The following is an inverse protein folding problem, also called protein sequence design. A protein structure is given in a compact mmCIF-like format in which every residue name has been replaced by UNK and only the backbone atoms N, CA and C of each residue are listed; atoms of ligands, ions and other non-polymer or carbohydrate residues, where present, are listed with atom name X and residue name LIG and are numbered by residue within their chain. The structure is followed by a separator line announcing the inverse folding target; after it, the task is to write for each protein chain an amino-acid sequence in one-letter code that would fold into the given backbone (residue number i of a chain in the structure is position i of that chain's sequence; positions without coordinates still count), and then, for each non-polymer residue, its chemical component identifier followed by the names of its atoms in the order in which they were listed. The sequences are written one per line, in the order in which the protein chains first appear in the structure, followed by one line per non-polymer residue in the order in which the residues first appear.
data_IF_767040325565
#
_entry.id   IF_767040325565
#
_cell.length_a   1.000
_cell.length_b   1.000
_cell.length_c   1.000
_cell.angle_alpha   90.00
_cell.angle_beta   90.00
_cell.angle_gamma   90.00
#
_symmetry.space_group_name_H-M   'P 1'
#
loop_
_entity.id
_entity.type
_entity.pdbx_description
1 polymer ?
#
# COMPACT_ATOMS: atom_id res chain seq x y z
N UNK A 1 -12.68 12.90 4.65
CA UNK A 1 -11.84 12.29 4.64
C UNK A 1 -10.87 11.80 5.48
N UNK A 2 -10.41 10.24 5.29
CA UNK A 2 -9.42 9.72 6.50
C UNK A 2 -8.10 9.86 6.34
N UNK A 3 -7.15 10.27 7.43
CA UNK A 3 -5.57 10.26 6.46
C UNK A 3 -5.20 9.43 8.23
N UNK A 4 -4.65 8.14 7.56
CA UNK A 4 -3.43 7.37 8.66
C UNK A 4 -2.46 6.80 8.25
N UNK A 5 -1.46 6.43 9.36
CA UNK A 5 -0.36 5.82 8.85
C UNK A 5 -0.26 4.76 9.71
N UNK A 6 0.10 3.52 8.85
CA UNK A 6 0.31 2.86 9.29
C UNK A 6 2.02 1.80 9.64
N UNK A 7 2.05 1.51 10.65
CA UNK A 7 3.65 1.34 10.75
C UNK A 7 3.56 -0.38 9.94
N UNK A 8 5.01 -0.66 9.19
CA UNK A 8 5.28 -1.93 8.17
C UNK A 8 6.21 -2.56 9.29
N UNK A 9 5.73 -3.67 9.76
CA UNK A 9 6.56 -4.63 10.27
C UNK A 9 6.08 -5.37 11.17
N UNK A 10 6.71 -6.33 12.52
CA UNK A 10 6.05 -7.15 13.43
C UNK A 10 6.68 -8.50 12.60
N UNK A 11 5.51 -9.79 12.20
CA UNK A 11 6.16 -11.05 12.03
C UNK A 11 5.01 -11.63 11.43
N UNK A 12 5.29 -12.71 9.86
CA UNK A 12 4.26 -13.20 9.72
C UNK A 12 4.08 -13.98 10.65
N UNK A 13 2.93 -15.44 10.30
CA UNK A 13 2.18 -16.40 10.82
C UNK A 13 3.56 -17.28 11.08
N UNK A 14 4.67 -17.18 10.04
CA UNK A 14 5.77 -18.55 10.00
C UNK A 14 6.90 -17.67 10.82
N UNK A 15 6.65 -16.57 11.23
CA UNK A 15 8.23 -15.97 12.26
C UNK A 15 8.76 -14.97 11.31
N UNK A 16 8.41 -15.00 9.76
CA UNK A 16 9.64 -13.87 9.21
C UNK A 16 9.18 -12.32 9.63
N UNK A 17 10.22 -11.66 9.02
CA UNK A 17 10.15 -10.61 9.93
C UNK A 17 9.36 -9.40 8.31
N UNK A 18 8.45 -8.98 8.95
CA UNK A 18 7.74 -8.20 7.76
C UNK A 18 8.24 -6.84 7.66
N UNK A 19 8.58 -6.47 6.19
CA UNK A 19 9.28 -5.12 5.86
C UNK A 19 8.69 -4.70 3.91
N UNK A 20 8.72 -3.70 3.54
CA UNK A 20 8.03 -3.18 2.35
C UNK A 20 9.33 -3.86 1.59
N UNK A 21 8.88 -4.87 0.46
CA UNK A 21 9.30 -5.10 -0.68
C UNK A 21 8.95 -4.54 -2.00
N UNK A 22 9.41 -4.73 -3.21
CA UNK A 22 9.10 -4.53 -4.27
C UNK A 22 7.60 -5.03 -4.81
N UNK A 23 7.59 -5.59 -4.00
CA UNK A 23 6.33 -6.51 -4.33
C UNK A 23 5.17 -5.70 -3.19
N UNK A 24 4.46 -4.89 -3.17
CA UNK A 24 3.80 -3.88 -2.11
C UNK A 24 2.70 -4.80 -1.90
N UNK A 25 2.22 -5.65 -2.52
CA UNK A 25 0.88 -6.66 -1.67
C UNK A 25 1.14 -8.28 -1.36
N UNK A 26 3.09 -7.61 -1.01
CA UNK A 26 3.53 -9.27 -0.28
C UNK A 26 3.48 -8.74 1.29
N UNK A 27 3.42 -7.44 1.01
CA UNK A 27 3.01 -6.88 2.56
C UNK A 27 1.36 -6.74 3.57
N UNK A 28 1.55 -7.84 4.41
CA UNK A 28 0.61 -8.33 4.48
C UNK A 28 -0.69 -6.64 5.33
N UNK A 29 -0.31 -5.92 5.97
CA UNK A 29 -0.76 -4.78 6.15
C UNK A 29 -1.37 -4.10 5.41
N UNK A 30 -0.67 -3.88 4.05
CA UNK A 30 -0.94 -3.44 2.61
C UNK A 30 -1.90 -3.76 1.83
N UNK A 31 -1.79 -5.14 2.08
CA UNK A 31 -2.86 -6.36 1.39
C UNK A 31 -3.96 -6.01 2.05
N UNK A 32 -4.28 -6.24 2.88
CA UNK A 32 -5.12 -6.61 3.58
C UNK A 32 -5.94 -5.11 3.80
N UNK A 33 -5.76 -3.80 4.00
CA UNK A 33 -5.96 -2.82 3.59
C UNK A 33 -6.19 -2.58 2.45
N UNK A 34 -5.77 -2.51 1.40
CA UNK A 34 -6.22 -3.41 -0.03
C UNK A 34 -7.22 -3.75 -0.27
N UNK A 35 -7.89 -4.91 -0.12
CA UNK A 35 -8.73 -5.73 -0.26
C UNK A 35 -10.11 -5.49 0.31
N UNK A 36 -9.75 -4.66 1.41
CA UNK A 36 -11.44 -4.07 1.95
C UNK A 36 -11.81 -2.71 1.23
N UNK A 37 -10.96 -2.40 0.28
CA UNK A 37 -11.40 -1.31 -0.95
C UNK A 37 -11.97 -1.96 -2.27
N UNK A 38 -11.73 -3.62 -2.23
CA UNK A 38 -11.96 -3.81 -3.55
C UNK A 38 -13.85 -3.82 -3.46
N UNK A 39 -14.04 -3.49 -4.47
CA UNK A 39 -16.05 -4.14 -4.25
C UNK A 39 -15.87 -3.88 -6.30
N UNK A 40 -17.21 -4.57 -6.43
CA UNK A 40 -17.20 -4.69 -7.55
C UNK A 40 -16.41 -5.79 -8.76
N UNK A 41 -16.59 -5.03 -10.11
CA UNK A 41 -15.56 -5.22 -10.94
C UNK A 41 -14.55 -4.63 -10.45
N UNK A 42 -13.08 -5.36 -10.79
CA UNK A 42 -11.59 -4.76 -9.93
C UNK A 42 -10.84 -4.75 -11.44
N UNK A 43 -10.21 -3.86 -11.74
CA UNK A 43 -9.02 -3.81 -12.43
C UNK A 43 -7.56 -3.36 -11.16
N UNK A 44 -6.87 -4.35 -11.50
CA UNK A 44 -4.86 -4.38 -11.15
C UNK A 44 -4.57 -3.50 -12.32
N UNK A 45 -4.07 -2.80 -12.59
CA UNK A 45 -3.61 -1.90 -13.24
C UNK A 45 -2.36 -2.36 -13.88
N UNK A 46 -1.51 -2.41 -12.65
CA UNK A 46 0.25 -3.03 -12.92
C UNK A 46 0.39 -4.47 -11.62
N UNK A 47 -0.43 -5.06 -12.14
CA UNK A 47 -0.93 -6.89 -11.30
C UNK A 47 0.84 -7.26 -11.23
N UNK A 48 1.91 -6.71 -11.78
CA UNK A 48 2.78 -8.21 -11.29
C UNK A 48 2.38 -8.87 -11.15
N UNK A 49 3.23 -10.06 -10.24
CA UNK A 49 3.07 -11.36 -9.75
C UNK A 49 1.75 -11.63 -8.52
N UNK A 50 1.32 -10.52 -7.80
CA UNK A 50 0.21 -10.85 -6.79
C UNK A 50 -0.79 -11.15 -7.37
N UNK A 51 -1.69 -11.49 -6.29
CA UNK A 51 -2.97 -11.77 -6.72
C UNK A 51 -3.84 -11.36 -5.16
N UNK A 52 -4.67 -10.52 -5.59
CA UNK A 52 -5.59 -9.94 -4.66
C UNK A 52 -6.80 -10.78 -4.21
N UNK A 53 -6.92 -10.90 -3.13
CA UNK A 53 -8.19 -11.60 -2.84
C UNK A 53 -9.77 -10.50 -2.63
N UNK A 54 -10.46 -11.24 -3.83
CA UNK A 54 -11.86 -10.18 -3.89
C UNK A 54 -12.99 -11.57 -4.16
N UNK A 55 -14.33 -11.44 -3.88
CA UNK A 55 -15.22 -12.15 -4.53
C UNK A 55 -15.67 -12.04 -5.71
N UNK A 56 -15.42 -10.78 -6.00
CA UNK A 56 -15.77 -10.64 -7.91
C UNK A 56 -14.78 -10.73 -8.72
N UNK A 57 -14.68 -9.93 -9.99
CA UNK A 57 -13.96 -10.49 -11.04
C UNK A 57 -13.04 -9.10 -10.47
N UNK A 58 -11.87 -9.85 -10.64
CA UNK A 58 -10.63 -8.50 -10.88
C UNK A 58 -9.68 -9.83 -12.00
N UNK A 59 -9.72 -8.28 -12.84
CA UNK A 59 -8.87 -8.27 -14.16
C UNK A 59 -7.32 -7.72 -14.04
N UNK A 60 -6.85 -8.60 -14.14
CA UNK A 60 -5.10 -8.12 -13.79
C UNK A 60 -4.33 -7.72 -15.05
N UNK A 61 -3.50 -6.84 -15.13
CA UNK A 61 -3.27 -6.08 -16.09
C UNK A 61 -1.87 -5.61 -16.12
N UNK A 62 -0.55 -6.18 -16.90
CA UNK A 62 0.66 -5.66 -16.43
C UNK A 62 1.41 -5.97 -18.17
N UNK A 63 2.10 -4.39 -18.34
CA UNK A 63 2.90 -4.60 -19.51
C UNK A 63 4.21 -5.65 -19.79
N UNK A 64 4.57 -6.10 -18.67
CA UNK A 64 5.76 -7.47 -18.93
C UNK A 64 4.46 -8.61 -19.45
N UNK A 65 5.10 -8.82 -20.86
CA UNK A 65 4.66 -10.27 -21.31
C UNK A 65 4.88 -11.74 -20.82
N UNK A 66 5.87 -11.87 -19.76
CA UNK A 66 6.47 -12.22 -19.45
C UNK A 66 5.55 -13.30 -17.72
N UNK A 67 4.61 -12.44 -17.48
CA UNK A 67 3.72 -12.41 -16.32
C UNK A 67 2.26 -12.89 -16.71
N UNK A 68 1.65 -13.73 -15.48
CA UNK A 68 0.78 -14.62 -15.92
C UNK A 68 -0.83 -13.74 -15.09
N UNK A 69 -1.21 -12.74 -16.43
CA UNK A 69 -1.93 -11.62 -15.91
C UNK A 69 -3.24 -12.18 -17.17
N UNK A 70 -4.17 -11.47 -17.13
CA UNK A 70 -5.00 -11.72 -18.14
C UNK A 70 -4.70 -11.01 -19.19
N UNK A 71 -4.36 -9.53 -19.00
CA UNK A 71 -4.11 -8.71 -20.39
C UNK A 71 -2.90 -7.57 -20.41
N UNK A 72 -2.49 -7.56 -21.47
CA UNK A 72 -0.66 -7.02 -21.24
C UNK A 72 -0.62 -5.77 -21.83
N UNK A 73 -1.67 -4.69 -21.54
CA UNK A 73 -1.99 -3.19 -21.89
C UNK A 73 -1.03 -2.09 -21.67
N UNK A 74 -0.47 -0.95 -22.34
CA UNK A 74 0.17 0.32 -21.59
C UNK A 74 -1.17 0.86 -20.92
N UNK A 75 -1.15 1.29 -19.39
CA UNK A 75 -1.53 1.51 -18.59
C UNK A 75 -1.98 2.83 -18.79
N UNK A 76 -1.35 3.64 -20.13
CA UNK A 76 -1.96 4.81 -20.42
C UNK A 76 -3.24 4.97 -21.65
N UNK A 77 -3.31 3.22 -21.84
CA UNK A 77 -4.09 3.44 -23.27
C UNK A 77 -5.33 2.63 -22.87
N UNK A 78 -5.42 2.49 -21.47
CA UNK A 78 -6.26 1.49 -20.80
C UNK A 78 -7.70 1.62 -21.12
N UNK A 79 -8.48 2.76 -21.45
CA UNK A 79 -9.22 3.39 -21.84
C UNK A 79 -9.78 2.86 -23.50
N UNK A 80 -8.52 2.82 -24.63
CA UNK A 80 -8.44 1.94 -25.91
C UNK A 80 -9.15 0.80 -25.55
N UNK A 81 -8.69 0.05 -24.70
CA UNK A 81 -8.65 -0.87 -24.29
C UNK A 81 -10.05 -2.08 -23.73
N UNK A 82 -10.34 -1.42 -22.52
CA UNK A 82 -11.39 -1.19 -21.91
C UNK A 82 -12.75 -0.37 -22.28
N UNK A 83 -14.10 -0.73 -21.79
CA UNK A 83 -15.37 -0.42 -21.77
C UNK A 83 -15.01 1.37 -20.69
N UNK A 84 -15.56 2.46 -21.17
CA UNK A 84 -15.65 3.86 -20.52
C UNK A 84 -16.23 3.08 -18.81
N UNK A 85 -15.79 3.94 -17.58
CA UNK A 85 -16.90 3.27 -16.49
C UNK A 85 -17.17 1.94 -16.23
N UNK A 86 -15.97 0.86 -16.91
CA UNK A 86 -16.77 -0.51 -16.54
C UNK A 86 -16.17 -0.96 -15.06
N UNK A 87 -14.83 0.02 -14.43
CA UNK A 87 -14.64 -0.99 -13.34
C UNK A 87 -15.11 -0.02 -11.63
N UNK A 88 -15.35 -0.76 -11.05
CA UNK A 88 -15.52 -0.18 -9.54
C UNK A 88 -14.61 0.24 -8.95
N UNK A 89 -13.69 -0.28 -9.12
CA UNK A 89 -12.34 -0.25 -8.23
C UNK A 89 -11.20 -0.85 -9.24
N UNK A 90 -10.08 0.58 -9.33
CA UNK A 90 -8.93 0.31 -10.39
C UNK A 90 -8.06 0.62 -9.32
N UNK A 91 -6.96 -0.20 -8.69
CA UNK A 91 -5.52 -0.71 -8.07
C UNK A 91 -4.68 -0.02 -9.20
N UNK A 92 -4.24 1.02 -9.01
CA UNK A 92 -2.62 1.62 -9.76
C UNK A 92 -1.73 1.49 -8.60
N UNK A 93 -0.79 0.61 -8.85
CA UNK A 93 0.45 0.22 -7.97
C UNK A 93 1.94 0.58 -9.42
N UNK A 94 1.76 1.41 -9.57
CA UNK A 94 3.15 1.90 -10.72
C UNK A 94 4.79 1.13 -9.93
N UNK A 95 6.06 1.12 -10.46
CA UNK A 95 6.94 1.12 -10.42
C UNK A 95 7.23 2.80 -9.75
N UNK A 96 7.69 2.91 -8.71
CA UNK A 96 7.82 4.16 -8.19
C UNK A 96 9.09 4.83 -8.58
N UNK A 97 10.08 4.41 -9.14
CA UNK A 97 11.47 5.18 -9.65
C UNK A 97 11.72 4.40 -11.04
N UNK A 98 12.47 5.24 -11.55
CA UNK A 98 13.33 5.25 -12.68
C UNK A 98 13.80 4.33 -13.21
N UNK A 99 14.56 3.83 -12.01
CA UNK A 99 15.47 2.79 -11.89
C UNK A 99 14.72 1.18 -11.56
N UNK A 100 13.77 1.21 -10.74
CA UNK A 100 12.84 -0.27 -10.92
C UNK A 100 11.96 -0.26 -12.58
N UNK A 101 12.05 0.57 -12.90
CA UNK A 101 10.89 0.61 -14.60
C UNK A 101 11.90 -0.03 -15.34
N UNK A 102 13.34 0.52 -15.02
CA UNK A 102 14.81 0.48 -16.14
C UNK A 102 15.30 -1.21 -15.50
N UNK A 103 14.59 -1.79 -14.40
CA UNK A 103 15.24 -3.12 -14.04
C UNK A 103 14.16 -3.72 -14.15
N UNK A 104 12.77 -3.36 -14.17
CA UNK A 104 11.48 -4.47 -14.17
C UNK A 104 10.88 -4.52 -16.21
N UNK A 105 11.13 -2.85 -16.22
CA UNK A 105 10.13 -3.19 -17.93
C UNK A 105 11.05 -2.33 -18.93
N UNK A 106 12.13 -2.69 -18.94
CA UNK A 106 13.24 -3.03 -20.00
C UNK A 106 13.51 -1.25 -20.62
N UNK A 107 13.64 -0.57 -19.98
CA UNK A 107 13.24 0.92 -20.22
C UNK A 107 11.76 1.33 -20.72
N UNK A 108 10.78 0.96 -20.91
CA UNK A 108 9.59 1.28 -21.08
C UNK A 108 9.15 1.99 -20.43
N UNK A 109 9.64 3.52 -20.11
CA UNK A 109 9.11 4.49 -19.68
C UNK A 109 7.42 4.93 -19.56
N UNK A 110 6.99 4.86 -17.97
CA UNK A 110 5.91 5.95 -17.96
C UNK A 110 5.95 7.21 -18.61
N UNK A 111 5.74 7.48 -19.39
CA UNK A 111 5.40 9.16 -19.61
C UNK A 111 5.44 10.14 -18.88
N UNK A 112 4.79 11.33 -19.22
CA UNK A 112 4.36 12.09 -18.37
C UNK A 112 3.33 11.56 -17.25
N UNK A 113 3.83 11.99 -15.35
CA UNK A 113 3.55 11.21 -14.67
C UNK A 113 1.22 11.42 -14.24
N UNK A 114 1.15 12.26 -15.54
CA UNK A 114 -0.24 12.66 -15.75
C UNK A 114 -1.08 11.45 -16.30
N UNK A 115 0.23 10.76 -17.59
CA UNK A 115 -0.94 10.40 -18.81
C UNK A 115 -1.27 8.82 -18.12
N UNK A 116 -1.04 8.17 -17.50
CA UNK A 116 -1.83 6.98 -17.11
C UNK A 116 -3.45 7.49 -16.27
N UNK A 117 -3.11 8.27 -15.24
CA UNK A 117 -4.35 9.03 -15.19
C UNK A 117 -5.73 9.07 -15.77
N UNK A 118 -5.70 9.69 -17.27
CA UNK A 118 -6.26 9.67 -17.42
C UNK A 118 -7.20 8.99 -18.18
N UNK A 119 -6.52 7.69 -18.72
CA UNK A 119 -7.22 6.31 -18.97
C UNK A 119 -8.14 5.69 -17.87
N UNK A 120 -7.16 5.90 -16.66
CA UNK A 120 -7.50 5.54 -15.20
C UNK A 120 -8.80 5.70 -15.31
N UNK A 121 -9.21 6.91 -15.09
CA UNK A 121 -10.30 7.87 -14.77
C UNK A 121 -11.44 7.83 -15.98
N UNK A 122 -11.08 7.34 -16.82
CA UNK A 122 -11.84 7.13 -17.95
C UNK A 122 -12.64 5.35 -17.97
N UNK A 123 -11.73 4.46 -17.75
CA UNK A 123 -12.29 3.16 -17.32
C UNK A 123 -12.98 2.57 -15.89
N UNK A 124 -12.73 3.66 -15.13
CA UNK A 124 -13.48 3.88 -14.01
C UNK A 124 -14.65 4.26 -13.68
N UNK A 125 -15.64 3.51 -13.22
CA UNK A 125 -17.69 3.72 -13.40
C UNK A 125 -17.79 4.81 -12.64
N UNK A 126 -18.82 5.18 -12.40
CA UNK A 126 -19.18 6.35 -11.77
C UNK A 126 -20.02 5.89 -10.19
N UNK A 127 -19.06 6.46 -9.36
CA UNK A 127 -19.12 6.06 -8.06
C UNK A 127 -18.11 5.25 -7.64
N UNK A 128 -16.98 4.91 -8.08
CA UNK A 128 -16.07 3.68 -8.26
C UNK A 128 -14.53 4.70 -7.70
N UNK A 129 -13.93 3.55 -6.80
CA UNK A 129 -12.55 3.95 -6.35
C UNK A 129 -11.16 3.67 -7.34
N UNK A 130 -10.44 4.81 -7.33
CA UNK A 130 -8.89 4.51 -7.60
C UNK A 130 -7.71 4.47 -6.43
N UNK A 131 -7.49 3.58 -6.53
CA UNK A 131 -6.06 3.22 -5.39
C UNK A 131 -5.09 3.21 -5.63
N UNK A 132 -4.49 4.76 -5.78
CA UNK A 132 -3.03 5.06 -6.35
C UNK A 132 -2.04 4.80 -5.23
N UNK A 133 -0.66 3.83 -5.58
CA UNK A 133 0.43 4.19 -5.07
C UNK A 133 1.51 4.88 -5.49
N UNK A 134 2.31 5.25 -4.45
CA UNK A 134 3.28 6.13 -4.86
C UNK A 134 4.33 6.41 -3.23
N UNK A 135 5.17 7.37 -4.07
CA UNK A 135 6.07 7.85 -2.15
C UNK A 135 5.49 9.37 -2.31
N UNK A 136 4.63 9.42 -2.84
CA UNK A 136 3.51 10.86 -2.57
C UNK A 136 1.74 10.63 -2.54
N UNK A 137 0.85 11.45 -1.95
CA UNK A 137 -0.46 11.19 -1.88
C UNK A 137 -1.33 11.75 -3.45
N UNK A 138 -0.15 12.21 -4.63
CA UNK A 138 -1.04 11.76 -5.70
C UNK A 138 -2.30 11.83 -5.84
N UNK A 139 -3.77 12.13 -6.98
CA UNK A 139 -3.84 10.97 -7.33
C UNK A 139 -5.19 11.35 -7.94
N UNK A 140 -6.48 11.56 -8.08
CA UNK A 140 -7.65 12.46 -8.88
C UNK A 140 -8.37 13.32 -8.56
N UNK A 141 -7.69 13.25 -6.69
CA UNK A 141 -8.47 14.35 -6.15
C UNK A 141 -8.57 15.83 -7.01
N UNK A 142 -7.69 16.43 -7.76
CA UNK A 142 -7.50 17.82 -7.78
C UNK A 142 -8.33 17.92 -9.42
N UNK A 143 -9.12 16.82 -10.29
CA UNK A 143 -9.78 16.88 -11.18
C UNK A 143 -11.68 17.15 -10.81
N UNK A 144 -12.16 17.43 -11.94
CA UNK A 144 -13.68 17.80 -12.03
C UNK A 144 -14.12 16.32 -11.71
N UNK A 145 -15.07 16.61 -10.93
CA UNK A 145 -16.11 15.09 -10.41
C UNK A 145 -15.22 14.13 -9.51
N UNK A 146 -14.38 14.49 -8.89
CA UNK A 146 -13.33 13.36 -8.35
C UNK A 146 -12.96 13.83 -6.58
N UNK A 147 -13.12 13.01 -5.55
CA UNK A 147 -13.16 13.21 -4.57
C UNK A 147 -12.33 12.71 -4.03
N UNK A 148 -11.22 12.98 -2.64
CA UNK A 148 -10.10 12.18 -2.17
C UNK A 148 -10.83 11.38 -0.82
N UNK A 149 -11.18 10.22 -0.70
CA UNK A 149 -11.66 9.92 0.62
C UNK A 149 -11.08 9.00 1.06
N UNK A 150 -10.06 8.89 1.50
CA UNK A 150 -8.94 8.46 1.96
C UNK A 150 -7.49 8.50 1.95
N UNK A 151 -6.59 8.73 2.62
CA UNK A 151 -5.21 8.85 2.43
C UNK A 151 -4.11 7.79 3.19
N UNK A 152 -3.27 7.04 3.15
CA UNK A 152 -2.55 6.22 4.20
C UNK A 152 -1.05 6.17 3.32
N UNK A 153 -0.45 6.59 5.12
CA UNK A 153 0.83 5.86 4.64
C UNK A 153 1.45 4.95 5.72
N UNK A 154 2.45 4.50 4.81
CA UNK A 154 2.88 3.07 5.04
C UNK A 154 4.36 3.61 5.51
N UNK A 155 4.81 3.17 6.50
CA UNK A 155 6.62 3.54 6.88
C UNK A 155 7.10 1.99 7.90
N UNK A 156 8.19 1.84 7.72
CA UNK A 156 9.13 1.33 8.10
C UNK A 156 9.63 1.71 9.31
N UNK A 157 9.43 1.28 10.77
CA UNK A 157 10.19 2.35 11.81
C UNK A 157 11.89 2.15 11.17
N UNK A 158 12.41 3.09 12.06
CA UNK A 158 13.81 2.58 11.83
C UNK A 158 14.90 2.88 10.58
N UNK A 159 14.08 2.99 9.23
CA UNK A 159 14.26 3.24 8.34
C UNK A 159 14.08 3.91 7.65
N UNK A 160 15.32 4.89 6.58
CA UNK A 160 15.49 6.13 6.36
C UNK A 160 14.87 6.35 4.92
N UNK A 161 14.09 5.76 4.10
CA UNK A 161 13.61 5.55 2.80
C UNK A 161 12.22 6.72 2.81
N UNK A 162 11.74 6.72 1.87
CA UNK A 162 10.13 7.09 1.72
C UNK A 162 9.07 6.64 2.76
N UNK A 163 8.58 7.36 3.08
CA UNK A 163 7.32 6.62 2.94
C UNK A 163 6.78 6.22 1.89
N UNK A 164 5.53 5.05 2.04
CA UNK A 164 5.03 4.61 0.69
C UNK A 164 3.35 5.32 1.13
N UNK A 165 2.75 6.13 0.09
CA UNK A 165 1.08 6.75 0.27
C UNK A 165 0.52 5.74 -0.43
N UNK A 166 -0.59 5.22 -0.03
CA UNK A 166 -1.86 5.03 -1.03
C UNK A 166 -2.93 6.30 -0.53
N UNK A 167 -3.57 6.82 -2.10
CA UNK A 167 -4.57 7.63 -2.03
C UNK A 167 -5.76 6.99 -2.43
N UNK A 168 -6.54 7.22 -2.09
CA UNK A 168 -8.32 6.81 -2.33
C UNK A 168 -9.32 7.53 -2.79
N UNK A 169 -9.17 7.76 -4.16
CA UNK A 169 -10.11 8.94 -5.17
C UNK A 169 -11.41 7.99 -5.60
N UNK A 170 -12.45 8.96 -5.07
CA UNK A 170 -14.27 8.02 -5.59
C UNK A 170 -14.25 9.21 -6.57
N UNK A 171 -14.57 8.78 -7.92
CA UNK A 171 -15.42 9.44 -9.31
C UNK A 171 -16.88 9.35 -8.60
N UNK A 172 -17.16 11.33 -8.75
CA UNK A 172 -18.98 11.43 -8.45
C UNK A 172 -19.84 10.13 -9.55
N UNK A 173 -20.79 10.45 -8.61
CA UNK A 173 -22.33 9.22 -8.88
C UNK A 173 -22.22 7.85 -7.98
N UNK A 174 -22.76 7.19 -8.13
CA UNK A 174 -23.38 6.15 -7.52
C UNK A 174 -22.71 4.77 -8.72
N UNK A 175 -21.92 4.24 -7.25
CA UNK A 175 -21.40 2.87 -7.43
C UNK A 175 -21.61 2.08 -5.60
N UNK A 176 -21.46 0.27 -6.67
CA UNK A 176 -21.33 -0.08 -5.10
C UNK A 176 -20.20 0.26 -4.05
N UNK A 177 -20.41 0.75 -3.31
CA UNK A 177 -19.26 1.52 -2.29
C UNK A 177 -18.67 -0.39 -1.63
N UNK A 178 -17.62 -0.50 -1.22
CA UNK A 178 -16.98 -1.52 -0.59
C UNK A 178 -17.72 -1.30 1.20
N UNK A 179 -18.96 -1.70 0.93
CA UNK A 179 -19.62 -1.43 2.29
C UNK A 179 -19.23 -0.30 2.89
N UNK A 180 -19.77 -0.41 4.48
CA UNK A 180 -19.18 0.98 4.83
C UNK A 180 -17.72 1.14 5.34
N UNK A 181 -16.82 2.39 4.60
CA UNK A 181 -15.82 2.69 4.46
C UNK A 181 -15.34 2.45 6.37
N UNK A 182 -14.90 1.64 6.45
CA UNK A 182 -14.67 1.45 8.54
C UNK A 182 -13.89 2.41 8.73
N UNK A 183 -14.24 2.88 10.20
CA UNK A 183 -13.53 4.24 10.77
C UNK A 183 -12.76 2.92 11.36
N UNK A 184 -10.97 3.57 11.17
CA UNK A 184 -9.99 2.53 11.59
C UNK A 184 -9.73 3.25 12.73
N UNK A 185 -10.60 2.60 13.99
CA UNK A 185 -10.54 3.11 15.33
C UNK A 185 -9.73 2.12 16.06
N UNK A 186 -9.14 1.35 15.69
CA UNK A 186 -8.29 0.17 16.34
C UNK A 186 -7.42 0.01 15.65
N UNK A 187 -6.49 0.55 16.08
CA UNK A 187 -4.89 -0.07 15.46
C UNK A 187 -5.34 -1.69 16.07
N UNK A 188 -4.87 -2.41 14.94
CA UNK A 188 -4.92 -3.80 14.46
C UNK A 188 -3.30 -4.04 15.83
N UNK A 189 -3.73 -4.31 16.92
CA UNK A 189 -3.19 -4.47 17.52
C UNK A 189 -1.87 -5.81 17.18
N UNK A 190 -0.80 -5.51 16.48
CA UNK A 190 0.26 -6.61 16.73
C UNK A 190 0.61 -6.84 17.81
N UNK A 191 0.54 -8.26 18.20
CA UNK A 191 0.99 -8.22 19.59
C UNK A 191 2.29 -7.91 19.48
N UNK A 192 3.08 -7.04 20.87
CA UNK A 192 4.04 -6.86 20.97
C UNK A 192 4.86 -7.89 21.44
N UNK A 193 6.18 -7.93 21.06
CA UNK A 193 7.41 -8.73 21.85
C UNK A 193 7.17 -8.75 23.39
N UNK A 194 6.32 -9.71 24.09
CA UNK A 194 7.01 -9.92 25.15
C UNK A 194 7.91 -9.20 25.92
N UNK A 195 7.98 -8.09 26.77
CA UNK A 195 9.16 -7.21 27.28
C UNK A 195 9.78 -8.60 28.00
N UNK A 196 11.05 -8.98 27.28
CA UNK A 196 11.45 -9.68 28.03
C UNK A 196 12.66 -8.47 29.07
N UNK A 197 12.25 -9.32 30.38
CA UNK A 197 12.65 -8.67 31.07
C UNK A 197 14.04 -8.50 31.04
N UNK A 198 15.43 -7.62 30.86
CA UNK A 198 16.55 -8.09 31.32
C UNK A 198 17.11 -7.27 32.47
N UNK A 199 16.99 -9.28 33.24
CA UNK A 199 17.43 -9.23 34.36
C UNK A 199 18.94 -9.52 34.70
N UNK A 200 20.09 -8.56 35.18
CA UNK A 200 20.57 -8.56 36.58
C UNK A 200 21.82 -7.87 36.39
N UNK A 201 22.67 -7.37 37.46
CA UNK A 201 22.24 -7.56 38.70
C UNK A 201 21.86 -6.23 39.63
N UNK A 202 22.06 -6.51 41.02
CA UNK A 202 21.71 -5.07 41.82
C UNK A 202 22.68 -5.16 42.53
N UNK A 203 23.53 -4.36 43.07
CA UNK A 203 24.92 -3.61 43.68
C UNK A 203 24.17 -3.89 45.11
N UNK A 204 24.86 -4.57 45.27
CA UNK A 204 24.66 -5.08 47.22
C UNK A 204 25.97 -4.36 47.83
N UNK A 205 25.10 -3.14 48.66
CA UNK A 205 27.01 -2.51 48.97
C UNK A 205 27.26 -3.83 50.90
N UNK A 206 28.60 -3.92 50.55
CA UNK A 206 29.36 -4.49 51.38
C UNK A 206 29.93 -3.16 52.01
N UNK A 207 29.68 -2.94 53.32
CA UNK A 207 29.87 -2.22 54.49
C UNK A 207 31.38 -2.70 54.85
N UNK A 208 32.47 -1.99 54.96
CA UNK A 208 33.62 -2.16 55.95
C UNK A 208 33.91 -1.38 56.94
N UNK A 209 33.45 -1.07 58.08
CA UNK A 209 33.97 -0.12 59.10
C UNK A 209 35.26 -0.60 59.66
N UNK A 210 35.96 0.51 60.47
CA UNK A 210 37.07 0.02 61.39
C UNK A 210 38.70 0.27 60.66
N UNK A 211 39.34 1.27 61.16
CA UNK A 211 39.69 1.42 62.51
C UNK A 211 41.55 1.73 61.86
N UNK A 212 42.42 2.68 62.29
CA UNK A 212 42.42 3.55 63.25
C UNK A 212 43.87 3.35 63.17
N UNK A 213 44.71 4.50 63.58
CA UNK A 213 45.44 4.55 64.57
C UNK A 213 47.34 4.42 63.36
N UNK A 214 48.14 5.94 62.99
CA UNK A 214 49.16 6.23 63.57
C UNK A 214 50.61 5.38 63.40
N UNK A 215 50.95 6.55 62.39
CA UNK A 215 53.26 6.70 62.76
C UNK A 215 53.57 8.13 61.77
#
# INVERSE_FOLDING_TARGET
MTVERIPIGGKTGDGDPVHLSPWTFEVPQIRELVERWLAGEVLNACAGKTKLDHDGPVLRNDIDRDRDVDTHHDVRELDEHFDHGRFDTVVYDPPYTKEMAERHYDGNHVGHPWEPRGAIANVTAPGGHVLTFGYNSDGLDGWEGWERVATYYFRTPNWSGNDIALSVDRKGGSAPVAGEVPELTEQATLVQPDGGRNSQPENTGIERSAGGDGR
#
